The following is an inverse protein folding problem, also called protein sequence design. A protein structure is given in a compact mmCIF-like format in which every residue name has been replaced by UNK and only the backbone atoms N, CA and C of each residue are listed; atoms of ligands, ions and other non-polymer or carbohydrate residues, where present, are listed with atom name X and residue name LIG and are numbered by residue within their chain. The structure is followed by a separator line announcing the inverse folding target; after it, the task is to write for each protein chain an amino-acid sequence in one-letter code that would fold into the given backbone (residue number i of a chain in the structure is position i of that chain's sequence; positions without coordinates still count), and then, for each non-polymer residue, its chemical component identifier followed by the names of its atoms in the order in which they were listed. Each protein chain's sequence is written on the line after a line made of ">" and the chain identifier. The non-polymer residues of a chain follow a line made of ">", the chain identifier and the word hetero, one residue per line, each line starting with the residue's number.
data_IF_835365431250
#
_entry.id   IF_835365431250
#
_cell.length_a   1.000
_cell.length_b   1.000
_cell.length_c   1.000
_cell.angle_alpha   90.00
_cell.angle_beta   90.00
_cell.angle_gamma   90.00
#
_symmetry.space_group_name_H-M   'P 1'
#
loop_
_entity.id
_entity.type
_entity.pdbx_description
1 polymer ?
#
# COMPACT_ATOMS: atom_id res chain seq x y z
N UNK A 1 -12.22 7.88 -5.62
CA UNK A 1 -11.39 6.97 -4.43
C UNK A 1 -9.92 6.92 -4.98
N UNK A 2 -10.07 6.42 -6.21
CA UNK A 2 -8.82 6.10 -6.92
C UNK A 2 -7.89 7.60 -7.00
N UNK A 3 -8.31 8.40 -7.10
CA UNK A 3 -7.51 9.82 -7.41
C UNK A 3 -6.79 10.62 -6.46
N UNK A 4 -7.38 10.21 -5.10
CA UNK A 4 -7.48 11.19 -4.02
C UNK A 4 -6.05 9.78 -3.58
N UNK A 5 -6.07 8.22 -3.94
CA UNK A 5 -4.89 7.71 -3.52
C UNK A 5 -3.37 8.33 -4.55
N UNK A 6 -4.14 8.16 -5.75
CA UNK A 6 -3.13 8.80 -6.37
C UNK A 6 -2.16 10.07 -5.80
N UNK A 7 -3.23 11.05 -5.72
CA UNK A 7 -2.14 12.17 -4.87
C UNK A 7 -1.99 12.14 -4.01
N UNK A 8 -1.65 11.12 -2.97
CA UNK A 8 -1.16 10.48 -1.67
C UNK A 8 0.02 9.91 -2.07
N UNK A 9 0.10 9.07 -3.16
CA UNK A 9 1.52 8.54 -3.83
C UNK A 9 2.62 10.13 -4.64
N UNK A 10 1.91 10.60 -5.04
CA UNK A 10 2.23 11.49 -5.97
C UNK A 10 2.92 12.81 -4.80
N UNK A 11 2.50 12.96 -3.67
CA UNK A 11 3.08 13.50 -2.41
C UNK A 11 4.22 12.83 -1.90
N UNK A 12 3.98 11.80 -1.82
CA UNK A 12 5.37 10.79 -1.12
C UNK A 12 6.34 10.10 -2.32
N UNK A 13 6.15 10.87 -3.33
CA UNK A 13 7.42 10.78 -4.26
C UNK A 13 6.95 8.90 -5.21
N UNK A 14 5.90 8.59 -5.03
CA UNK A 14 5.88 7.26 -5.52
C UNK A 14 5.06 7.25 -6.62
N UNK A 15 4.23 5.97 -6.54
CA UNK A 15 2.97 5.91 -7.48
C UNK A 15 2.31 4.93 -7.08
N UNK A 16 0.69 4.53 -7.79
CA UNK A 16 -0.36 4.11 -6.55
C UNK A 16 -0.19 2.82 -6.84
N UNK A 17 0.19 1.93 -7.64
CA UNK A 17 1.12 0.48 -7.50
C UNK A 17 2.05 0.40 -6.51
N UNK A 18 2.64 1.29 -6.15
CA UNK A 18 3.82 1.21 -5.44
C UNK A 18 3.15 1.22 -3.60
N UNK A 19 2.53 2.58 -3.58
CA UNK A 19 1.66 2.83 -2.52
C UNK A 19 1.00 1.82 -2.03
N UNK A 20 0.26 1.05 -2.78
CA UNK A 20 -0.97 -0.01 -2.45
C UNK A 20 -0.40 -1.52 -1.75
N UNK A 21 0.88 -1.32 -2.28
CA UNK A 21 1.45 -2.65 -1.83
C UNK A 21 2.73 -2.52 -0.81
N UNK A 22 2.90 -1.06 -0.50
CA UNK A 22 3.99 -0.86 0.39
C UNK A 22 2.96 -0.60 1.28
N UNK A 23 1.25 -0.25 1.70
CA UNK A 23 0.40 -0.18 2.42
C UNK A 23 0.23 -1.60 2.92
N UNK A 24 -0.50 -2.85 2.15
CA UNK A 24 -0.71 -3.67 2.61
C UNK A 24 0.76 -4.31 3.41
N UNK A 25 2.12 -4.55 3.21
CA UNK A 25 3.33 -4.65 3.62
C UNK A 25 3.69 -4.65 5.06
N UNK A 26 3.16 -3.02 5.78
CA UNK A 26 3.38 -2.27 6.66
C UNK A 26 2.30 -3.13 8.02
N UNK A 27 0.94 -3.79 7.41
CA UNK A 27 0.10 -5.06 8.20
C UNK A 27 1.28 -5.67 8.89
N UNK A 28 1.59 -5.87 10.03
CA UNK A 28 2.50 -7.01 10.73
C UNK A 28 2.20 -8.40 10.70
N UNK A 29 1.06 -8.71 10.40
CA UNK A 29 -0.15 -9.52 10.18
C UNK A 29 -0.01 -10.23 8.71
N UNK A 30 0.95 -9.64 7.26
CA UNK A 30 0.95 -9.91 6.00
C UNK A 30 2.53 -10.29 6.12
N UNK A 31 3.31 -11.34 5.46
CA UNK A 31 4.13 -11.76 5.71
C UNK A 31 4.51 -11.57 4.20
N UNK A 32 3.68 -11.52 3.32
CA UNK A 32 4.17 -10.94 1.69
C UNK A 32 2.90 -10.83 0.96
N UNK A 33 3.45 -9.95 -0.11
CA UNK A 33 2.55 -9.92 -1.43
C UNK A 33 2.95 -11.03 -2.50
N UNK A 34 2.03 -11.12 -2.86
CA UNK A 34 2.06 -11.94 -4.33
C UNK A 34 1.43 -10.96 -5.46
N UNK A 35 2.31 -10.17 -6.29
CA UNK A 35 2.58 -9.24 -7.61
C UNK A 35 1.95 -9.76 -9.14
N UNK A 36 1.27 -9.45 -9.28
CA UNK A 36 1.57 -9.70 -11.17
C UNK A 36 2.13 -8.63 -12.05
N UNK A 37 2.94 -9.36 -12.91
CA UNK A 37 3.47 -8.46 -13.81
C UNK A 37 3.09 -9.02 -15.48
N UNK A 38 3.16 -8.12 -16.11
CA UNK A 38 2.98 -8.51 -17.75
C UNK A 38 4.36 -8.45 -18.26
N UNK A 39 5.13 -7.33 -18.03
CA UNK A 39 6.29 -6.84 -18.52
C UNK A 39 7.09 -6.51 -17.33
N UNK A 40 8.78 -6.66 -18.17
CA UNK A 40 9.54 -6.08 -16.96
C UNK A 40 9.53 -5.55 -16.08
N UNK A 41 9.26 -3.95 -16.72
CA UNK A 41 9.17 -2.68 -16.10
C UNK A 41 7.87 -2.60 -15.24
N UNK A 42 6.74 -3.30 -15.12
CA UNK A 42 6.23 -3.42 -14.14
C UNK A 42 6.59 -4.39 -12.74
N UNK A 43 7.54 -5.09 -13.49
CA UNK A 43 8.08 -6.11 -12.02
C UNK A 43 9.22 -4.98 -11.49
N UNK A 44 9.95 -4.96 -11.62
CA UNK A 44 10.92 -3.45 -11.63
C UNK A 44 9.97 -2.33 -10.75
N UNK A 45 8.81 -1.81 -11.26
CA UNK A 45 7.99 -1.10 -10.35
C UNK A 45 7.33 -1.75 -8.96
N UNK A 46 6.96 -2.59 -9.41
CA UNK A 46 6.72 -3.34 -8.35
C UNK A 46 7.71 -3.70 -7.17
N UNK A 47 8.71 -4.18 -7.52
CA UNK A 47 10.20 -4.16 -6.56
C UNK A 47 10.14 -3.05 -5.30
N UNK A 48 10.03 -1.73 -5.77
CA UNK A 48 10.25 -0.40 -4.90
C UNK A 48 9.33 -0.46 -4.07
N UNK A 49 8.14 -0.97 -3.78
CA UNK A 49 7.07 -1.10 -2.78
C UNK A 49 8.25 -1.67 -1.45
N UNK A 50 9.13 -2.77 -1.50
CA UNK A 50 9.64 -3.71 -0.69
C UNK A 50 10.59 -2.57 0.11
N UNK A 51 10.26 -2.28 1.35
CA UNK A 51 11.30 -1.57 2.46
C UNK A 51 10.47 -0.01 2.41
N UNK A 52 9.75 0.42 1.17
CA UNK A 52 8.79 1.31 1.22
C UNK A 52 8.48 1.77 2.34
N UNK A 53 8.83 2.83 3.16
CA UNK A 53 7.76 3.10 4.59
C UNK A 53 6.65 4.40 4.59
N UNK A 54 5.62 4.12 4.45
CA UNK A 54 4.47 5.10 4.54
C UNK A 54 4.67 6.02 5.69
N UNK A 55 4.63 7.02 5.64
CA UNK A 55 4.48 7.59 6.78
C UNK A 55 3.06 7.55 7.78
N UNK A 56 3.21 7.44 9.20
CA UNK A 56 2.05 7.31 9.99
C UNK A 56 0.78 8.36 9.28
N UNK A 57 0.69 9.45 8.99
CA UNK A 57 -0.50 10.59 9.05
C UNK A 57 -0.91 10.01 7.38
N UNK A 58 0.15 9.73 6.95
CA UNK A 58 0.00 9.04 5.27
C UNK A 58 -1.26 7.54 5.39
N UNK A 59 -0.49 6.75 6.18
CA UNK A 59 -1.52 5.69 6.26
C UNK A 59 -2.36 5.69 6.97
N UNK A 60 -2.98 6.97 7.86
CA UNK A 60 -4.49 7.34 8.53
C UNK A 60 -5.26 7.94 7.09
N UNK A 61 -4.46 8.82 6.61
CA UNK A 61 -5.07 9.40 5.11
C UNK A 61 -5.52 8.41 4.26
N UNK A 62 -5.21 7.16 4.01
CA UNK A 62 -5.18 5.71 3.05
C UNK A 62 -6.28 5.35 4.06
N UNK A 63 -5.95 5.05 5.07
CA UNK A 63 -7.64 4.28 5.49
C UNK A 63 -9.03 4.87 5.84
N UNK A 64 -8.49 5.91 6.26
CA UNK A 64 -9.84 7.82 5.56
C UNK A 64 -10.42 7.45 4.11
N UNK A 65 -9.61 7.59 3.19
CA UNK A 65 -9.86 7.44 1.80
C UNK A 65 -10.51 5.97 1.39
N UNK A 66 -10.12 4.71 1.77
CA UNK A 66 -10.87 3.61 1.64
C UNK A 66 -11.85 3.18 2.57
N UNK A 67 -12.15 3.71 3.82
CA UNK A 67 -12.53 3.44 4.35
C UNK A 67 -12.24 2.15 5.02
N UNK A 68 -11.14 1.76 5.45
CA UNK A 68 -10.52 0.60 6.23
C UNK A 68 -10.76 0.38 7.14
N UNK A 69 -11.63 -0.66 7.63
CA UNK A 69 -11.37 -0.69 9.10
C UNK A 69 -10.72 -2.24 9.55
N UNK A 70 -9.61 -2.20 10.39
CA UNK A 70 -9.00 -3.36 10.83
C UNK A 70 -9.88 -4.17 11.65
N UNK A 71 -10.03 -5.37 10.87
CA UNK A 71 -11.58 -6.57 11.85
C UNK A 71 -10.05 -7.07 12.84
N UNK A 72 -10.42 -6.95 14.03
CA UNK A 72 -9.81 -8.21 14.79
C UNK A 72 -11.10 -8.74 15.66
N UNK A 73 -10.47 -10.13 15.61
CA UNK A 73 -11.22 -11.62 16.51
C UNK A 73 -10.53 -11.91 17.16
N UNK A 74 -10.93 -11.94 18.25
CA UNK A 74 -10.62 -12.93 19.73
C UNK A 74 -11.63 -14.13 19.33
N UNK A 75 -10.59 -15.39 19.05
CA UNK A 75 -10.64 -16.87 19.57
C UNK A 75 -10.71 -17.00 21.34
N UNK A 76 -11.46 -17.06 21.82
CA UNK A 76 -11.89 -17.70 23.15
C UNK A 76 -11.77 -19.69 22.97
#
# INVERSE_FOLDING_TARGET
>A
MVERLRSVADELGTNLPVLSMAWILQHPEISCVIAGASKPGQLENNLKASGFQIPADAMVEIDRITGFHRFERHVG
#
